data_IF_591461000726
#
_entry.id   IF_591461000726
#
_cell.length_a   1.000
_cell.length_b   1.000
_cell.length_c   1.000
_cell.angle_alpha   90.00
_cell.angle_beta   90.00
_cell.angle_gamma   90.00
#
_symmetry.space_group_name_H-M   'P 1'
#
loop_
_entity.id
_entity.type
_entity.pdbx_description
1 polymer ?
#
# COMPACT_ATOMS: atom_id res chain seq x y z
N UNK A 1 44.09 4.14 5.04
CA UNK A 1 42.76 4.68 5.23
C UNK A 1 41.93 3.60 6.72
N UNK A 2 41.84 3.64 7.70
CA UNK A 2 41.95 2.71 8.88
C UNK A 2 39.80 2.88 8.29
N UNK A 3 39.47 1.81 7.77
CA UNK A 3 37.95 1.76 8.23
C UNK A 3 37.41 1.40 9.81
N UNK A 4 36.79 2.56 9.87
CA UNK A 4 36.28 2.09 11.61
C UNK A 4 35.49 0.73 11.73
N UNK A 5 35.62 0.14 12.82
CA UNK A 5 35.54 -1.20 12.72
C UNK A 5 34.13 -1.04 13.42
N UNK A 6 32.96 -0.60 13.00
CA UNK A 6 32.09 -0.17 13.63
C UNK A 6 31.11 -1.70 14.08
N UNK A 7 30.80 -2.35 15.80
CA UNK A 7 30.62 -2.92 16.06
C UNK A 7 29.23 -3.22 16.44
N UNK A 8 28.55 -1.86 15.68
CA UNK A 8 27.16 -1.82 15.75
C UNK A 8 26.68 -2.23 14.37
N UNK A 9 25.91 -3.70 14.45
CA UNK A 9 25.06 -4.17 13.36
C UNK A 9 24.04 -2.98 12.48
N UNK A 10 24.33 -2.53 11.32
CA UNK A 10 23.47 -1.66 10.57
C UNK A 10 22.13 -2.12 11.03
N UNK A 11 21.17 -1.13 11.73
CA UNK A 11 20.40 -1.75 12.36
C UNK A 11 19.58 -1.87 10.38
N UNK A 12 18.77 -2.76 10.69
CA UNK A 12 18.11 -3.34 9.77
C UNK A 12 16.59 -2.29 9.59
N UNK A 13 16.86 -1.50 8.44
CA UNK A 13 15.74 -0.81 8.59
C UNK A 13 14.68 -0.90 7.21
N UNK A 14 13.40 -1.25 6.95
CA UNK A 14 12.58 -1.56 5.70
C UNK A 14 12.16 -0.22 4.92
N UNK A 15 13.04 0.99 5.30
CA UNK A 15 13.17 1.85 4.06
C UNK A 15 13.92 1.85 3.00
N UNK A 16 14.84 1.17 3.55
CA UNK A 16 16.22 0.42 2.74
C UNK A 16 16.94 -0.52 2.56
N UNK A 17 16.80 -1.41 1.54
CA UNK A 17 17.82 -3.00 1.85
C UNK A 17 19.29 -2.57 2.33
N UNK A 18 19.59 -3.80 2.88
CA UNK A 18 21.25 -3.90 3.63
C UNK A 18 21.94 -3.68 2.34
N UNK A 19 21.89 -4.31 1.48
CA UNK A 19 23.11 -4.02 0.61
C UNK A 19 23.51 -3.42 -0.05
N UNK A 20 22.37 -2.11 0.31
CA UNK A 20 22.65 -0.87 -0.42
C UNK A 20 22.38 -1.06 -1.91
N UNK A 21 22.80 0.04 -2.76
CA UNK A 21 22.46 0.53 -4.37
C UNK A 21 23.29 -0.48 -4.75
N UNK A 22 23.95 -1.80 -5.34
CA UNK A 22 24.98 -2.05 -6.03
C UNK A 22 24.32 -1.97 -7.78
N UNK A 23 23.11 -2.09 -8.28
CA UNK A 23 22.94 -1.58 -9.40
C UNK A 23 21.55 -1.06 -9.56
N UNK A 24 21.78 -0.18 -10.79
CA UNK A 24 20.91 0.47 -11.34
C UNK A 24 19.50 -0.01 -11.81
N UNK A 25 18.90 -0.27 -10.64
CA UNK A 25 16.82 -0.78 -10.75
C UNK A 25 16.64 -0.05 -12.19
N UNK A 26 15.76 -0.89 -12.91
CA UNK A 26 14.43 -0.58 -14.06
C UNK A 26 13.53 0.04 -13.52
N UNK A 27 13.08 1.55 -14.15
CA UNK A 27 11.32 1.46 -13.50
C UNK A 27 10.19 0.91 -12.64
N UNK A 28 10.20 -0.19 -14.16
CA UNK A 28 9.08 -1.50 -13.87
C UNK A 28 7.92 -0.81 -14.10
N UNK A 29 6.87 -1.89 -13.47
CA UNK A 29 5.36 -1.17 -13.28
C UNK A 29 4.96 -1.55 -11.72
N UNK A 30 4.22 -1.23 -11.12
CA UNK A 30 3.23 -1.98 -9.89
C UNK A 30 2.63 -3.23 -10.27
N UNK A 31 2.47 -4.09 -9.67
CA UNK A 31 1.56 -5.49 -10.19
C UNK A 31 0.06 -5.71 -10.11
N UNK A 32 -0.52 -5.57 -11.57
CA UNK A 32 -1.98 -5.45 -11.52
C UNK A 32 -2.62 -7.37 -11.31
N UNK A 33 -2.95 -7.35 -10.17
CA UNK A 33 -3.46 -8.66 -10.32
C UNK A 33 -4.82 -9.67 -10.66
N UNK A 34 -4.89 -8.72 -12.52
CA UNK A 34 -5.24 -10.07 -13.06
C UNK A 34 -6.23 -11.24 -13.18
N UNK A 35 -5.52 -12.27 -12.08
CA UNK A 35 -5.39 -13.67 -12.00
C UNK A 35 -6.25 -13.75 -10.33
N UNK A 36 -7.24 -13.17 -9.73
CA UNK A 36 -7.71 -12.99 -9.07
C UNK A 36 -6.98 -12.91 -7.50
N UNK A 37 -5.44 -12.43 -7.66
CA UNK A 37 -4.91 -12.38 -6.08
C UNK A 37 -5.45 -11.52 -5.13
N UNK A 38 -5.98 -11.93 -4.18
CA UNK A 38 -6.02 -11.33 -2.81
C UNK A 38 -5.16 -10.85 -1.90
N UNK A 39 -4.06 -11.39 -2.28
CA UNK A 39 -2.50 -11.27 -1.32
C UNK A 39 -2.11 -9.95 -1.39
N UNK A 40 -2.14 -10.06 0.50
CA UNK A 40 -1.83 -8.91 0.84
C UNK A 40 -2.98 -7.72 1.22
N UNK A 41 -4.40 -7.87 0.80
CA UNK A 41 -5.07 -7.46 1.07
C UNK A 41 -6.10 -7.57 2.59
N UNK A 42 -6.20 -8.64 3.26
CA UNK A 42 -6.19 -8.82 4.43
C UNK A 42 -4.83 -8.22 5.37
N UNK A 43 -5.96 -8.03 6.67
CA UNK A 43 -4.71 -7.96 8.41
C UNK A 43 -4.55 -8.93 8.49
N UNK A 44 -3.07 -9.21 8.86
CA UNK A 44 -2.42 -10.66 9.24
C UNK A 44 -1.73 -10.39 10.72
N UNK A 45 -1.43 -9.20 10.85
CA UNK A 45 -0.38 -9.31 12.34
C UNK A 45 -1.16 -8.78 13.33
N UNK A 46 -1.68 -7.23 12.71
CA UNK A 46 -2.40 -6.55 13.82
C UNK A 46 -4.00 -6.69 13.42
N UNK A 47 -4.40 -5.89 14.83
CA UNK A 47 -5.69 -5.75 14.69
C UNK A 47 -6.82 -4.91 13.68
N UNK A 48 -6.34 -3.74 13.25
CA UNK A 48 -6.78 -2.90 12.12
C UNK A 48 -5.09 -2.31 11.25
N UNK A 49 -5.86 -1.96 9.99
CA UNK A 49 -4.72 -2.01 8.68
C UNK A 49 -5.39 -0.42 7.99
N UNK A 50 -4.27 -0.35 7.56
CA UNK A 50 -4.76 1.18 6.77
C UNK A 50 -3.96 0.41 5.21
N UNK A 51 -5.13 0.28 4.12
CA UNK A 51 -5.18 -0.49 3.11
C UNK A 51 -5.41 0.55 1.72
N UNK A 52 -4.72 0.64 0.73
CA UNK A 52 -4.74 1.55 -0.50
C UNK A 52 -5.85 1.16 -1.29
N UNK A 53 -7.17 2.25 -1.76
CA UNK A 53 -8.28 1.99 -1.78
C UNK A 53 -7.95 2.27 -3.64
N UNK A 54 -7.35 3.23 -3.88
CA UNK A 54 -7.77 3.77 -5.22
C UNK A 54 -6.96 3.21 -6.24
N UNK A 55 -5.70 3.39 -6.52
CA UNK A 55 -4.84 2.97 -7.78
C UNK A 55 -3.28 2.57 -7.53
N UNK A 56 -2.78 1.53 -7.72
CA UNK A 56 -1.41 0.98 -7.40
C UNK A 56 -0.71 2.12 -7.91
N UNK A 57 0.59 2.45 -6.68
CA UNK A 57 1.26 3.52 -7.17
C UNK A 57 3.06 2.70 -6.72
N UNK A 58 3.84 3.64 -7.15
CA UNK A 58 5.07 3.47 -6.26
C UNK A 58 5.32 5.09 -5.15
N UNK A 59 5.50 4.52 -4.13
CA UNK A 59 5.37 4.97 -2.75
C UNK A 59 7.09 4.90 -2.52
N UNK A 60 7.63 6.54 -2.58
CA UNK A 60 9.03 7.06 -1.33
C UNK A 60 9.16 6.30 -0.25
N UNK A 61 10.48 6.12 -0.04
CA UNK A 61 10.66 5.52 1.20
C UNK A 61 10.13 6.60 2.71
N UNK A 62 10.84 8.22 1.80
CA UNK A 62 10.56 9.34 2.57
C UNK A 62 8.79 9.44 3.03
N UNK A 63 7.86 9.32 2.11
CA UNK A 63 6.48 9.20 2.04
C UNK A 63 5.62 8.02 3.43
N UNK A 64 6.32 6.97 3.16
CA UNK A 64 6.30 5.48 3.96
C UNK A 64 6.76 6.25 5.55
N UNK A 65 8.24 6.48 5.81
CA UNK A 65 8.68 7.31 6.54
C UNK A 65 7.47 8.42 7.44
N UNK A 66 7.19 9.45 7.05
CA UNK A 66 6.34 10.34 7.31
C UNK A 66 4.91 9.98 7.94
N UNK A 67 4.57 8.65 6.69
CA UNK A 67 3.23 8.26 7.46
C UNK A 67 3.30 7.41 8.90
N UNK A 68 4.38 6.37 8.86
CA UNK A 68 4.63 5.62 10.47
C UNK A 68 4.99 6.68 11.48
N UNK A 69 5.66 7.97 11.24
CA UNK A 69 5.72 8.70 12.14
C UNK A 69 4.60 9.42 12.51
N UNK A 70 3.84 9.79 11.41
CA UNK A 70 2.31 10.60 11.67
C UNK A 70 1.44 9.19 12.86
N UNK A 71 1.63 7.93 12.36
CA UNK A 71 0.44 7.61 13.17
C UNK A 71 1.59 7.22 14.93
N UNK A 72 2.94 7.22 14.77
CA UNK A 72 3.25 7.12 16.20
C UNK A 72 3.21 8.69 16.83
N UNK A 73 3.33 9.47 16.02
CA UNK A 73 2.71 10.48 16.69
C UNK A 73 1.55 10.75 17.53
N UNK A 74 0.24 10.45 16.49
CA UNK A 74 -1.39 10.41 16.77
C UNK A 74 -1.60 9.55 18.26
N UNK A 75 -1.00 8.12 18.55
CA UNK A 75 -0.78 7.30 19.30
C UNK A 75 0.53 7.56 20.42
N UNK A 76 1.27 8.54 20.55
CA UNK A 76 1.76 8.25 21.32
C UNK A 76 1.30 8.05 23.10
N UNK A 77 2.18 7.60 23.73
CA UNK A 77 1.68 7.24 25.05
C UNK A 77 0.53 6.36 25.06
N UNK A 78 0.25 5.79 24.07
CA UNK A 78 -0.66 4.59 24.23
C UNK A 78 0.34 3.40 24.00
N UNK A 79 -0.32 1.92 24.59
CA UNK A 79 0.53 0.50 24.68
C UNK A 79 0.58 0.21 22.98
N UNK A 80 0.68 0.69 22.13
CA UNK A 80 0.52 0.03 20.85
C UNK A 80 1.78 -1.04 20.01
N UNK A 81 1.49 -2.00 18.91
CA UNK A 81 2.92 -2.42 18.42
C UNK A 81 2.39 -2.21 16.91
N UNK A 82 3.31 -1.51 15.68
CA UNK A 82 2.95 -1.35 14.52
C UNK A 82 3.68 -2.02 13.90
N UNK A 83 3.34 -2.27 13.02
CA UNK A 83 3.96 -3.07 11.50
C UNK A 83 3.69 -3.18 10.00
N UNK A 84 4.94 -3.02 9.64
CA UNK A 84 5.15 -2.55 8.44
C UNK A 84 5.06 -3.91 7.27
N UNK A 85 3.89 -4.04 6.82
CA UNK A 85 3.93 -4.84 5.49
C UNK A 85 4.25 -4.70 4.29
N UNK A 86 4.90 -3.43 4.15
CA UNK A 86 5.95 -3.55 2.95
C UNK A 86 7.05 -2.97 3.53
N UNK A 87 8.32 -3.01 2.47
CA UNK A 87 9.47 -2.64 2.51
C UNK A 87 9.82 -1.74 0.96
N UNK A 88 10.89 -0.71 1.37
CA UNK A 88 11.25 0.08 0.27
C UNK A 88 12.75 -0.28 -0.46
N UNK A 89 12.52 -1.52 -1.71
CA UNK A 89 13.40 -2.27 -1.82
C UNK A 89 13.52 -2.24 -3.11
N UNK A 90 13.55 -1.19 -4.11
CA UNK A 90 13.36 -0.52 -5.45
C UNK A 90 14.53 0.51 -5.12
N UNK A 91 15.38 0.44 -5.87
CA UNK A 91 16.19 1.88 -6.14
C UNK A 91 15.91 2.59 -7.38
N UNK A 92 15.26 4.07 -7.06
CA UNK A 92 15.33 5.45 -7.89
C UNK A 92 16.15 5.83 -8.57
N UNK A 93 16.28 5.97 -9.89
CA UNK A 93 17.44 7.22 -10.44
C UNK A 93 17.00 7.71 -11.14
N UNK A 94 17.40 9.43 -11.04
CA UNK A 94 16.96 10.44 -11.33
C UNK A 94 18.33 11.27 -12.44
N UNK A 95 17.68 11.43 -13.64
CA UNK A 95 18.81 12.13 -14.18
C UNK A 95 18.83 13.67 -13.96
N UNK A 96 19.25 14.42 -13.47
CA UNK A 96 19.54 15.81 -13.26
C UNK A 96 18.48 16.43 -14.29
N UNK A 97 17.82 17.44 -13.78
CA UNK A 97 16.68 18.14 -14.25
C UNK A 97 17.42 19.10 -15.49
N UNK A 98 18.57 19.63 -15.19
CA UNK A 98 19.41 20.75 -15.65
C UNK A 98 20.10 19.77 -17.37
N UNK A 99 20.39 18.07 -17.04
CA UNK A 99 20.78 17.25 -18.22
C UNK A 99 20.20 17.07 -19.18
N UNK A 100 20.40 17.01 -21.06
CA UNK A 100 20.09 16.92 -21.71
C UNK A 100 19.08 14.74 -21.67
N UNK A 101 18.85 14.70 -22.49
CA UNK A 101 18.82 13.40 -22.78
C UNK A 101 19.33 13.03 -23.30
N UNK A 102 19.80 11.37 -23.46
CA UNK A 102 20.63 10.97 -23.94
C UNK A 102 21.81 9.83 -23.29
N UNK A 103 22.51 11.13 -22.12
CA UNK A 103 23.73 10.79 -21.16
C UNK A 103 23.72 9.31 -20.20
N UNK A 104 23.39 8.47 -20.93
CA UNK A 104 23.05 7.02 -19.77
C UNK A 104 21.90 7.26 -18.64
N UNK A 105 22.17 6.92 -18.06
CA UNK A 105 21.46 6.66 -16.81
C UNK A 105 21.69 7.30 -15.76
N UNK A 106 20.75 8.39 -14.52
CA UNK A 106 20.90 8.82 -13.52
C UNK A 106 22.08 8.43 -12.36
N UNK A 107 21.88 8.95 -11.06
CA UNK A 107 22.75 8.90 -10.04
C UNK A 107 21.09 7.89 -9.68
N UNK A 108 21.72 7.30 -7.92
CA UNK A 108 20.92 6.75 -7.19
C UNK A 108 20.10 8.07 -6.56
N UNK A 109 18.81 8.45 -6.12
CA UNK A 109 17.80 9.25 -5.62
C UNK A 109 17.69 8.91 -4.30
N UNK A 110 16.31 7.42 -4.49
CA UNK A 110 15.42 7.26 -2.96
C UNK A 110 15.56 6.02 -3.40
N UNK A 111 14.87 5.25 -2.01
CA UNK A 111 14.41 3.99 -2.10
C UNK A 111 13.13 4.52 -2.31
N UNK A 112 12.19 3.17 -3.39
CA UNK A 112 10.33 3.56 -2.96
C UNK A 112 9.93 1.95 -3.12
N UNK A 113 9.04 1.88 -3.26
CA UNK A 113 8.12 0.41 -2.94
C UNK A 113 7.12 0.47 -4.07
N UNK A 114 6.57 -0.44 -4.65
CA UNK A 114 5.51 -0.58 -5.30
C UNK A 114 4.46 -1.20 -4.82
N UNK A 115 3.29 -0.84 -4.52
CA UNK A 115 2.09 -1.35 -3.91
C UNK A 115 1.13 -1.15 -5.05
N UNK A 116 0.29 -2.35 -4.85
CA UNK A 116 -0.33 -2.97 -5.86
C UNK A 116 -2.02 -2.56 -5.40
N UNK A 117 -3.29 -2.17 -5.96
CA UNK A 117 -4.49 -1.71 -5.14
C UNK A 117 -4.73 -2.91 -4.11
N UNK A 118 -5.43 -2.40 -3.58
CA UNK A 118 -5.91 -2.90 -2.17
C UNK A 118 -5.36 -3.57 -1.44
N UNK A 119 -3.72 -3.21 -1.48
CA UNK A 119 -2.64 -3.80 -0.27
C UNK A 119 -2.77 -2.80 0.85
N UNK A 120 -2.30 -3.44 1.74
CA UNK A 120 -2.49 -3.34 2.97
C UNK A 120 -0.80 -2.49 3.28
N UNK A 121 -0.77 -1.40 3.65
CA UNK A 121 0.73 -0.57 4.08
C UNK A 121 1.25 -1.34 5.79
N UNK A 122 0.11 -0.78 6.83
CA UNK A 122 0.46 -0.95 8.08
C UNK A 122 -0.74 -1.50 8.71
N UNK A 123 -0.30 -1.73 9.88
CA UNK A 123 -0.90 -2.68 11.11
C UNK A 123 -0.72 -2.34 12.17
N UNK A 124 -1.93 -1.93 13.10
CA UNK A 124 -1.58 -1.30 14.46
C UNK A 124 -2.58 -2.93 15.20
N UNK A 125 -1.49 -3.46 16.43
CA UNK A 125 -2.35 -4.01 17.48
C UNK A 125 -1.98 -3.38 18.57
N UNK A 126 -3.02 -3.80 19.77
CA UNK A 126 -2.88 -3.36 20.94
C UNK A 126 -4.69 -2.59 21.33
N UNK A 127 -4.34 -2.43 22.50
CA UNK A 127 -4.95 -2.08 23.38
C UNK A 127 -5.90 -0.56 23.20
N UNK A 128 -6.57 -0.28 22.19
CA UNK A 128 -7.07 0.94 21.42
C UNK A 128 -8.12 1.06 20.93
N UNK A 129 -8.33 2.03 21.55
CA UNK A 129 -10.16 2.18 20.82
C UNK A 129 -10.20 2.51 19.52
N UNK A 130 -10.92 1.95 18.20
CA UNK A 130 -10.94 2.18 17.12
C UNK A 130 -11.10 3.38 16.46
N UNK A 131 -12.28 4.11 16.97
CA UNK A 131 -11.88 6.03 16.41
C UNK A 131 -10.96 6.53 16.61
N UNK A 132 -9.98 6.19 17.63
CA UNK A 132 -8.66 6.88 17.57
C UNK A 132 -7.43 5.86 16.93
N UNK A 133 -7.89 5.11 16.01
CA UNK A 133 -6.91 4.21 15.10
C UNK A 133 -7.14 4.73 13.62
N UNK A 134 -9.03 4.73 14.02
CA UNK A 134 -8.96 5.87 12.70
C UNK A 134 -8.79 6.66 12.73
N UNK A 135 -8.93 7.67 13.38
CA UNK A 135 -8.03 9.19 13.35
C UNK A 135 -6.59 9.25 12.96
N UNK A 136 -5.54 8.39 13.58
CA UNK A 136 -4.45 7.56 13.19
C UNK A 136 -4.05 7.53 11.93
N UNK A 137 -4.68 6.56 11.31
CA UNK A 137 -4.86 6.03 9.90
C UNK A 137 -5.46 7.48 9.45
N UNK A 138 -6.64 7.93 9.24
CA UNK A 138 -7.00 9.35 8.14
C UNK A 138 -5.36 10.07 8.02
N UNK A 139 -4.76 10.48 8.97
CA UNK A 139 -3.67 11.46 9.28
C UNK A 139 -2.91 10.96 8.26
N UNK A 140 -2.49 10.07 8.67
CA UNK A 140 -1.40 9.26 7.86
C UNK A 140 -1.68 8.99 6.41
N UNK A 141 -2.99 8.84 5.98
CA UNK A 141 -2.78 8.49 4.65
C UNK A 141 -3.63 10.36 3.93
N UNK A 142 -3.19 11.05 4.42
CA UNK A 142 -3.59 11.75 4.19
C UNK A 142 -2.07 12.68 3.55
N UNK A 143 -0.93 11.95 3.84
CA UNK A 143 0.40 12.13 3.88
C UNK A 143 0.85 11.46 2.84
N UNK A 144 0.04 10.34 2.68
CA UNK A 144 0.39 9.14 1.35
C UNK A 144 -0.29 9.60 0.31
N UNK A 145 0.88 9.22 -1.10
CA UNK A 145 0.38 9.37 -2.20
C UNK A 145 -1.17 8.21 -2.70
N UNK A 146 -2.12 9.00 -2.49
CA UNK A 146 -3.44 8.53 -2.88
C UNK A 146 -4.45 8.26 -1.95
N UNK A 147 -5.97 7.44 -2.29
CA UNK A 147 -6.94 7.14 -1.01
C UNK A 147 -6.70 6.31 -0.52
N UNK A 148 -6.85 6.00 0.38
CA UNK A 148 -6.69 5.15 2.00
C UNK A 148 -7.66 4.41 2.54
N UNK A 149 -8.37 3.61 3.01
CA UNK A 149 -9.45 2.59 3.83
C UNK A 149 -8.86 2.48 4.94
N UNK A 150 -9.61 2.43 6.13
CA UNK A 150 -9.17 1.86 7.65
C UNK A 150 -10.11 0.08 6.99
N UNK A 151 -9.36 -0.45 7.62
CA UNK A 151 -9.62 -2.10 7.22
C UNK A 151 -9.45 -2.41 9.11
N UNK A 152 -10.19 -3.31 9.33
CA UNK A 152 -10.48 -4.39 10.43
C UNK A 152 -10.03 -5.64 10.30
N UNK A 153 -9.46 -6.91 11.18
CA UNK A 153 -9.02 -7.87 11.09
C UNK A 153 -10.17 -8.48 11.07
N UNK A 154 -10.26 -9.72 10.17
CA UNK A 154 -11.93 -10.21 10.12
C UNK A 154 -12.62 -9.75 8.61
N UNK A 155 -12.42 -8.48 8.42
CA UNK A 155 -12.88 -7.92 6.89
C UNK A 155 -12.65 -8.62 5.73
N UNK A 156 -13.08 -9.04 4.33
CA UNK A 156 -13.04 -9.95 3.79
C UNK A 156 -11.89 -9.37 2.88
N UNK A 157 -11.09 -10.11 2.24
CA UNK A 157 -10.66 -9.90 1.06
C UNK A 157 -10.57 -8.97 -0.14
N UNK A 158 -9.98 -8.55 -0.82
CA UNK A 158 -10.42 -7.78 -1.92
C UNK A 158 -9.29 -8.42 -3.16
N UNK A 159 -10.29 -8.68 -4.14
CA UNK A 159 -10.06 -9.46 -5.68
C UNK A 159 -10.07 -8.16 -6.57
N UNK A 160 -8.61 -7.38 -6.80
CA UNK A 160 -8.58 -6.26 -7.48
C UNK A 160 -9.26 -5.26 -6.40
N UNK A 161 -10.40 -4.71 -7.06
CA UNK A 161 -11.19 -3.69 -6.49
C UNK A 161 -12.62 -4.33 -5.45
N UNK A 162 -12.60 -5.41 -5.87
CA UNK A 162 -14.23 -6.09 -5.43
C UNK A 162 -13.86 -6.55 -4.12
N UNK A 163 -14.67 -6.03 -3.14
CA UNK A 163 -14.77 -6.80 -1.39
C UNK A 163 -15.09 -8.36 -1.71
N UNK A 164 -14.55 -9.30 -1.47
CA UNK A 164 -15.03 -10.59 -1.39
C UNK A 164 -16.09 -10.89 0.07
N UNK A 165 -17.13 -10.10 -0.50
CA UNK A 165 -18.47 -10.32 0.96
C UNK A 165 -19.63 -11.56 0.82
N UNK A 166 -20.31 -11.83 1.46
CA UNK A 166 -20.98 -12.98 1.90
C UNK A 166 -21.72 -13.30 0.64
N UNK A 167 -22.24 -12.59 -0.83
CA UNK A 167 -22.62 -12.54 -1.71
C UNK A 167 -22.14 -12.70 -3.08
N UNK A 168 -20.57 -12.57 -2.98
CA UNK A 168 -19.21 -12.22 -3.87
C UNK A 168 -17.96 -13.32 -3.77
N UNK A 169 -18.40 -14.41 -4.13
CA UNK A 169 -17.20 -15.53 -3.92
C UNK A 169 -15.96 -15.12 -5.03
N UNK A 170 -15.17 -15.63 -4.53
CA UNK A 170 -14.17 -15.84 -5.80
C UNK A 170 -13.86 -16.95 -6.94
N UNK A 171 -15.05 -18.11 -6.97
CA UNK A 171 -15.34 -18.84 -7.82
C UNK A 171 -16.28 -18.13 -8.95
N UNK A 172 -17.05 -17.21 -7.87
CA UNK A 172 -18.54 -16.48 -9.00
C UNK A 172 -17.74 -15.22 -10.05
N UNK A 173 -16.59 -14.37 -9.45
CA UNK A 173 -15.58 -13.72 -10.16
C UNK A 173 -14.76 -14.30 -10.85
N UNK A 174 -14.50 -15.62 -11.21
CA UNK A 174 -13.80 -16.35 -12.24
C UNK A 174 -14.55 -16.85 -13.43
N UNK A 175 -15.86 -16.68 -12.80
CA UNK A 175 -16.73 -17.70 -13.88
C UNK A 175 -17.15 -16.64 -14.80
N UNK A 176 -16.77 -16.81 -16.09
CA UNK A 176 -17.42 -16.20 -17.61
C UNK A 176 -18.53 -15.65 -17.59
N UNK A 177 -19.56 -16.28 -17.16
CA UNK A 177 -21.23 -15.76 -16.80
C UNK A 177 -21.67 -15.50 -15.10
N UNK A 178 -21.99 -14.39 -15.30
CA UNK A 178 -22.71 -14.20 -14.37
C UNK A 178 -24.02 -13.12 -14.68
N UNK A 179 -24.89 -14.39 -13.19
CA UNK A 179 -26.07 -13.83 -13.56
C UNK A 179 -26.46 -12.59 -13.01
N UNK A 180 -26.44 -11.77 -13.84
CA UNK A 180 -26.78 -10.24 -12.86
C UNK A 180 -28.23 -10.13 -12.05
N UNK A 181 -28.34 -9.99 -10.56
CA UNK A 181 -29.58 -9.50 -10.61
C UNK A 181 -30.88 -8.13 -11.21
N UNK A 182 -31.24 -9.21 -11.80
CA UNK A 182 -32.35 -8.50 -12.88
C UNK A 182 -32.66 -6.56 -12.68
N UNK A 183 -33.43 -6.86 -11.38
CA UNK A 183 -34.17 -5.84 -11.00
C UNK A 183 -32.76 -4.93 -10.58
N UNK A 184 -31.46 -4.69 -10.25
CA UNK A 184 -30.99 -4.06 -9.44
C UNK A 184 -30.42 -3.46 -10.80
N UNK A 185 -30.13 -4.54 -11.78
CA UNK A 185 -29.48 -3.75 -12.84
C UNK A 185 -31.01 -2.23 -13.66
N UNK A 186 -32.13 -3.36 -13.90
CA UNK A 186 -33.16 -2.10 -14.16
C UNK A 186 -33.11 -0.81 -13.71
N UNK A 187 -33.28 -1.01 -12.21
CA UNK A 187 -32.91 0.52 -11.10
C UNK A 187 -32.08 1.23 -11.50
N UNK A 188 -30.83 0.70 -12.61
CA UNK A 188 -29.88 1.76 -12.77
C UNK A 188 -29.71 2.20 -13.87
N UNK A 189 -30.67 1.63 -15.17
CA UNK A 189 -31.41 2.13 -15.86
C UNK A 189 -32.35 3.62 -16.11
N UNK A 190 -31.66 4.62 -16.47
CA UNK A 190 -32.62 6.24 -16.66
C UNK A 190 -34.18 5.30 -16.94
N UNK A 191 -35.06 5.85 -16.48
CA UNK A 191 -36.28 5.80 -16.85
C UNK A 191 -36.54 6.24 -18.00
N UNK A 192 -36.58 5.30 -19.07
CA UNK A 192 -37.09 5.94 -20.49
C UNK A 192 -38.57 6.81 -20.07
N UNK A 193 -38.36 7.89 -20.10
CA UNK A 193 -39.16 9.47 -20.28
C UNK A 193 -40.29 8.88 -21.83
N UNK A 194 -41.16 8.47 -21.66
CA UNK A 194 -42.01 8.42 -22.84
C UNK A 194 -42.59 9.63 -23.38
N UNK A 195 -42.19 9.66 -24.31
CA UNK A 195 -42.62 11.31 -25.58
C UNK A 195 -43.93 11.06 -26.17
#
# INVERSE_FOLDING_TARGET
SIRPFSSTSARFDWLGPKSGHNKKDRKGRPHVATGGSTRGTTVVWGDYGIRMKDHDRRISAKQLKIADETIRKRLRGMKFRMYTRVAANIGVYTSGNESRMGKGKGTFDHWATRVSVSKILFEIKGDLHEQVVRDAFRLAGNKLPGLYEFVKRGDPPVMGITKLTNGVTEEMLRRPRVKLPLEQTAARLPATTEV
#
